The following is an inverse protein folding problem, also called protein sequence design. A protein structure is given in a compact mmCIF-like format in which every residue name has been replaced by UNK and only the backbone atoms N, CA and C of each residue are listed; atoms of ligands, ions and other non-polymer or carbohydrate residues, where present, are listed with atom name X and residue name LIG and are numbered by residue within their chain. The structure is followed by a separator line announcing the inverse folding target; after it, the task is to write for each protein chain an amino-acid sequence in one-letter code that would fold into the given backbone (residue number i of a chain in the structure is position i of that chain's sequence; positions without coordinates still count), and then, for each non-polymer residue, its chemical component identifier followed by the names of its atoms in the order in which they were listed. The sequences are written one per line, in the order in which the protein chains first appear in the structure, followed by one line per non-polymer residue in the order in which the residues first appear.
data_IF_342186598731
#
_entry.id   IF_342186598731
#
_cell.length_a   1.000
_cell.length_b   1.000
_cell.length_c   1.000
_cell.angle_alpha   90.00
_cell.angle_beta   90.00
_cell.angle_gamma   90.00
#
_symmetry.space_group_name_H-M   'P 1'
#
loop_
_entity.id
_entity.type
_entity.pdbx_description
1 polymer ?
#
# COMPACT_ATOMS: atom_id res chain seq x y z
N UNK A 1 -26.36 6.66 -28.26
CA UNK A 1 -25.83 8.07 -27.80
C UNK A 1 -25.22 8.16 -26.71
N UNK A 2 -25.33 7.12 -25.74
CA UNK A 2 -25.56 7.11 -24.32
C UNK A 2 -23.68 6.71 -23.81
N UNK A 3 -22.77 5.55 -24.50
CA UNK A 3 -21.83 4.84 -24.56
C UNK A 3 -20.87 6.34 -23.85
N UNK A 4 -20.45 7.01 -25.04
CA UNK A 4 -19.44 7.81 -25.23
C UNK A 4 -19.19 8.80 -23.64
N UNK A 5 -20.62 9.46 -23.35
CA UNK A 5 -20.56 10.53 -22.23
C UNK A 5 -20.14 9.72 -21.25
N UNK A 6 -20.58 8.46 -20.82
CA UNK A 6 -20.38 7.66 -19.43
C UNK A 6 -18.96 7.07 -19.58
N UNK A 7 -17.93 7.25 -20.59
CA UNK A 7 -16.85 6.58 -20.85
C UNK A 7 -15.46 8.09 -20.36
N UNK A 8 -16.32 8.95 -20.92
CA UNK A 8 -15.38 10.32 -20.63
C UNK A 8 -15.59 11.42 -19.14
N UNK A 9 -16.57 10.77 -18.69
CA UNK A 9 -17.28 11.65 -17.74
C UNK A 9 -16.11 10.14 -16.62
N UNK A 10 -16.48 8.99 -16.48
CA UNK A 10 -15.33 7.98 -15.59
C UNK A 10 -14.05 8.22 -15.76
N UNK A 11 -13.19 8.62 -17.02
CA UNK A 11 -11.90 9.04 -17.54
C UNK A 11 -11.09 10.40 -16.48
N UNK A 12 -12.69 11.55 -16.59
CA UNK A 12 -12.17 12.70 -15.88
C UNK A 12 -12.91 12.55 -14.42
N UNK A 13 -13.39 11.36 -13.83
CA UNK A 13 -13.61 11.16 -12.30
C UNK A 13 -12.02 10.32 -11.47
N UNK A 14 -11.68 9.37 -12.51
CA UNK A 14 -10.48 8.88 -12.32
C UNK A 14 -9.22 9.88 -12.20
N UNK A 15 -8.92 10.79 -13.45
CA UNK A 15 -8.45 11.98 -13.14
C UNK A 15 -8.40 12.92 -11.88
N UNK A 16 -9.59 13.05 -11.42
CA UNK A 16 -9.79 13.96 -10.46
C UNK A 16 -9.30 13.66 -8.95
N UNK A 17 -9.86 11.92 -8.99
CA UNK A 17 -9.28 11.09 -7.98
C UNK A 17 -8.06 10.69 -7.90
N UNK A 18 -7.16 10.59 -8.71
CA UNK A 18 -5.86 10.71 -8.63
C UNK A 18 -4.69 11.95 -8.61
N UNK A 19 -5.21 13.42 -8.80
CA UNK A 19 -5.07 14.41 -8.08
C UNK A 19 -5.58 15.11 -7.26
N UNK A 20 -6.09 13.96 -6.24
CA UNK A 20 -7.02 14.34 -4.69
C UNK A 20 -5.46 13.60 -4.30
N UNK A 21 -5.33 12.34 -4.64
CA UNK A 21 -4.30 11.43 -3.94
C UNK A 21 -3.14 11.96 -3.68
N UNK A 22 -2.68 12.49 -4.93
CA UNK A 22 -1.20 13.00 -5.16
C UNK A 22 -1.19 14.31 -4.39
N UNK A 23 -2.22 15.22 -4.18
CA UNK A 23 -1.80 15.97 -3.28
C UNK A 23 -2.26 15.41 -1.59
N UNK A 24 -2.66 14.45 -1.41
CA UNK A 24 -2.64 14.10 0.22
C UNK A 24 -1.48 13.58 0.09
N UNK A 25 -0.82 12.66 -0.63
CA UNK A 25 0.84 12.44 -0.36
C UNK A 25 1.83 13.99 -0.46
N UNK A 26 1.51 15.19 -1.30
CA UNK A 26 2.26 16.27 -0.86
C UNK A 26 2.19 17.04 0.17
N UNK A 27 0.52 16.74 0.37
CA UNK A 27 0.42 17.41 1.99
C UNK A 27 0.76 17.62 3.66
N UNK A 28 1.50 15.73 3.05
CA UNK A 28 2.10 15.14 4.17
C UNK A 28 2.57 16.17 5.47
N UNK A 29 4.00 15.92 4.96
CA UNK A 29 4.68 17.33 6.00
C UNK A 29 3.61 18.12 6.30
N UNK A 30 3.45 19.00 5.37
CA UNK A 30 2.79 20.44 6.05
C UNK A 30 1.43 19.85 7.27
N UNK A 31 0.64 18.70 7.05
CA UNK A 31 -0.15 18.12 7.64
C UNK A 31 0.41 17.70 9.07
N UNK A 32 1.02 16.80 8.89
CA UNK A 32 1.81 16.22 9.95
C UNK A 32 2.86 17.20 11.36
N UNK A 33 3.38 18.52 10.83
CA UNK A 33 4.17 19.29 11.21
C UNK A 33 3.36 20.64 11.91
N UNK A 34 1.99 20.63 11.51
CA UNK A 34 0.84 21.29 11.90
C UNK A 34 0.18 20.69 13.09
N UNK A 35 0.06 19.23 13.39
CA UNK A 35 -0.39 18.29 14.17
C UNK A 35 0.83 18.47 15.23
N UNK A 36 2.01 18.15 14.67
CA UNK A 36 3.00 18.31 15.79
C UNK A 36 2.98 19.73 16.59
N UNK A 37 2.71 21.17 16.02
CA UNK A 37 2.99 22.37 16.39
C UNK A 37 1.95 22.56 17.16
N UNK A 38 0.64 22.32 16.84
CA UNK A 38 -0.25 22.36 18.00
C UNK A 38 0.10 21.39 19.36
N UNK A 39 0.25 20.51 18.88
CA UNK A 39 0.83 19.33 19.97
C UNK A 39 2.19 20.06 21.45
N UNK A 40 3.07 20.68 20.76
CA UNK A 40 4.51 21.76 21.24
C UNK A 40 3.25 22.75 21.91
N UNK A 41 2.49 23.82 21.25
CA UNK A 41 1.67 24.72 21.85
C UNK A 41 0.99 23.95 23.44
N UNK A 42 0.18 23.08 23.14
CA UNK A 42 -0.40 22.61 24.62
C UNK A 42 0.52 22.28 25.30
N UNK A 43 1.18 21.09 25.52
CA UNK A 43 2.97 21.42 26.18
C UNK A 43 3.12 22.65 26.82
N UNK A 44 3.38 23.73 26.14
CA UNK A 44 3.79 25.26 26.58
C UNK A 44 2.55 25.99 26.96
N UNK A 45 1.10 25.67 27.21
CA UNK A 45 0.23 26.03 27.62
C UNK A 45 0.34 25.58 29.36
N UNK A 46 0.54 24.26 29.68
CA UNK A 46 0.77 23.91 31.05
C UNK A 46 1.48 24.79 31.83
N UNK A 47 1.51 24.77 32.95
CA UNK A 47 1.73 24.99 33.59
C UNK A 47 3.34 24.96 34.35
N UNK A 48 4.38 25.64 34.63
CA UNK A 48 5.88 25.54 34.12
C UNK A 48 6.38 24.15 35.07
N UNK A 49 5.57 24.23 36.35
CA UNK A 49 5.94 22.86 37.12
C UNK A 49 5.71 21.83 36.01
N UNK A 50 4.52 21.63 35.24
CA UNK A 50 4.16 20.41 34.66
C UNK A 50 5.24 19.94 33.33
N UNK A 51 5.52 21.08 32.75
CA UNK A 51 6.26 21.24 31.93
C UNK A 51 7.89 20.85 32.23
N UNK A 52 7.96 20.87 33.50
CA UNK A 52 9.56 20.74 33.85
C UNK A 52 9.80 19.01 34.00
N UNK A 53 8.29 18.51 34.09
CA UNK A 53 8.16 17.18 34.30
C UNK A 53 8.03 16.23 32.93
N UNK A 54 8.06 16.88 32.38
CA UNK A 54 7.88 16.71 30.66
C UNK A 54 8.92 16.91 29.58
N UNK A 55 10.31 17.16 30.00
CA UNK A 55 11.04 17.44 29.52
C UNK A 55 11.67 16.37 28.72
N UNK A 56 11.86 15.26 28.74
CA UNK A 56 11.77 13.74 28.46
C UNK A 56 10.92 14.43 26.67
N UNK A 57 9.40 14.13 26.89
CA UNK A 57 8.59 14.26 26.43
C UNK A 57 8.75 15.39 25.13
N UNK A 58 9.26 16.67 25.61
CA UNK A 58 9.24 17.74 24.64
C UNK A 58 10.28 17.50 23.36
N UNK A 59 11.16 16.76 23.90
CA UNK A 59 12.69 16.59 23.40
C UNK A 59 12.24 15.40 22.22
N UNK A 60 11.29 14.35 22.57
CA UNK A 60 10.80 13.91 21.80
C UNK A 60 10.23 14.28 20.73
N UNK A 61 9.44 15.42 20.37
CA UNK A 61 8.59 16.36 19.76
C UNK A 61 9.36 16.74 18.71
N UNK A 62 10.58 17.12 19.11
CA UNK A 62 11.76 17.75 18.05
C UNK A 62 12.26 16.45 17.35
N UNK A 63 12.48 15.55 17.88
CA UNK A 63 13.04 13.64 17.35
C UNK A 63 11.62 13.45 16.44
N UNK A 64 10.38 13.43 16.63
CA UNK A 64 9.40 13.47 15.64
C UNK A 64 9.56 14.33 14.30
N UNK A 65 9.52 15.60 14.64
CA UNK A 65 9.95 16.75 13.21
C UNK A 65 11.03 16.02 12.41
N UNK A 66 12.42 15.76 12.66
CA UNK A 66 13.28 15.06 11.82
C UNK A 66 12.37 13.75 11.19
N UNK A 67 11.87 12.63 11.87
CA UNK A 67 10.87 11.64 11.19
C UNK A 67 9.89 11.81 10.22
N UNK A 68 9.26 12.98 10.64
CA UNK A 68 8.19 13.87 9.42
C UNK A 68 9.26 14.03 8.22
N UNK A 69 10.27 14.50 8.36
CA UNK A 69 11.31 14.64 7.13
C UNK A 69 11.95 13.39 6.17
N UNK A 70 12.20 12.36 7.28
CA UNK A 70 12.59 11.05 6.67
C UNK A 70 11.54 10.49 6.18
N UNK A 71 10.15 10.71 6.47
CA UNK A 71 8.84 9.63 6.00
C UNK A 71 8.37 10.67 4.54
N UNK A 72 8.64 11.92 4.42
CA UNK A 72 8.02 12.64 3.35
C UNK A 72 9.50 12.68 2.09
N UNK A 73 10.66 12.13 2.51
CA UNK A 73 11.59 12.01 1.50
C UNK A 73 11.23 10.36 0.66
N UNK A 74 10.52 9.38 1.59
CA UNK A 74 10.19 8.66 1.28
C UNK A 74 8.69 8.35 -0.04
N UNK A 75 7.70 9.98 0.60
CA UNK A 75 6.80 10.17 -0.18
C UNK A 75 6.93 10.84 -1.57
N UNK A 76 8.32 11.67 -1.82
CA UNK A 76 8.78 11.93 -2.76
C UNK A 76 9.02 11.09 -3.39
N UNK A 77 9.68 9.97 -3.18
CA UNK A 77 10.16 9.10 -4.43
C UNK A 77 9.14 7.97 -4.99
N UNK A 78 7.90 8.36 -4.36
CA UNK A 78 6.98 7.35 -4.92
C UNK A 78 5.84 8.15 -5.33
N UNK A 79 5.89 9.82 -5.02
CA UNK A 79 5.25 10.35 -6.09
C UNK A 79 5.74 10.77 -7.40
N UNK A 80 7.06 10.91 -7.19
CA UNK A 80 8.30 11.17 -8.50
C UNK A 80 7.51 10.83 -10.21
N UNK A 81 7.46 9.41 -10.24
CA UNK A 81 7.03 8.78 -11.27
C UNK A 81 5.45 8.11 -11.21
N UNK A 82 4.70 8.48 -10.63
CA UNK A 82 3.20 8.19 -10.80
C UNK A 82 2.84 9.34 -11.48
N UNK A 83 3.46 10.13 -12.26
CA UNK A 83 3.14 10.51 -13.40
C UNK A 83 2.75 9.62 -14.50
N UNK A 84 3.42 9.10 -14.57
CA UNK A 84 3.70 7.32 -15.98
C UNK A 84 2.76 6.30 -15.76
N UNK A 85 2.32 6.56 -13.95
CA UNK A 85 1.37 5.23 -13.91
C UNK A 85 -0.18 5.51 -14.43
N UNK A 86 -0.78 6.24 -14.96
CA UNK A 86 -1.36 6.46 -15.87
C UNK A 86 -1.42 7.33 -16.51
N UNK A 87 -0.88 6.68 -17.85
CA UNK A 87 0.01 7.19 -19.28
C UNK A 87 -0.84 7.63 -19.80
N UNK A 88 -2.13 8.91 -19.64
CA UNK A 88 -2.75 9.82 -20.57
C UNK A 88 -3.12 11.25 -19.78
N UNK A 89 -2.68 11.62 -18.35
CA UNK A 89 -3.60 12.22 -17.99
C UNK A 89 -1.33 13.49 -17.38
N UNK A 90 -1.69 14.59 -18.18
CA UNK A 90 -0.91 15.81 -17.75
C UNK A 90 -0.93 15.75 -16.31
N UNK A 91 0.20 15.36 -15.48
CA UNK A 91 0.19 15.58 -14.23
C UNK A 91 0.90 17.22 -14.15
N UNK A 92 0.26 17.54 -13.27
CA UNK A 92 0.75 19.02 -12.54
C UNK A 92 2.20 19.17 -12.26
N UNK A 93 3.06 19.72 -12.66
CA UNK A 93 4.53 19.33 -12.60
C UNK A 93 4.67 19.49 -11.06
N UNK A 94 5.73 19.04 -10.52
CA UNK A 94 5.75 19.33 -8.78
C UNK A 94 6.33 20.41 -8.50
N UNK A 95 6.63 21.66 -9.68
CA UNK A 95 6.87 22.69 -9.56
C UNK A 95 5.54 23.58 -9.05
N UNK A 96 4.99 23.39 -8.13
CA UNK A 96 3.67 24.37 -7.74
C UNK A 96 3.38 23.99 -6.56
N UNK A 97 3.26 22.64 -6.12
CA UNK A 97 2.46 21.92 -5.61
C UNK A 97 2.84 22.49 -3.30
N UNK A 98 3.82 23.71 -3.45
CA UNK A 98 4.11 24.25 -2.29
C UNK A 98 2.69 25.09 -1.94
N UNK A 99 1.65 25.11 -2.49
CA UNK A 99 0.52 25.99 -2.26
C UNK A 99 -0.28 25.74 -0.49
N UNK A 100 -0.02 26.60 0.11
CA UNK A 100 -0.18 26.99 1.46
C UNK A 100 -2.27 27.29 1.39
N UNK A 101 -2.64 27.22 0.35
CA UNK A 101 -4.19 27.35 0.23
C UNK A 101 -5.25 26.83 0.68
N UNK A 102 -5.89 27.20 2.06
CA UNK A 102 -6.72 26.58 2.18
C UNK A 102 -7.81 25.99 1.86
N UNK A 103 -8.03 26.36 0.66
CA UNK A 103 -8.88 25.89 -0.72
C UNK A 103 -8.64 24.88 -1.05
N UNK A 104 -7.56 24.16 -0.78
CA UNK A 104 -7.14 22.67 -2.01
C UNK A 104 -6.92 21.92 -0.44
N UNK A 105 -6.77 22.04 0.52
CA UNK A 105 -6.97 21.06 1.81
C UNK A 105 -7.42 19.47 1.65
N UNK A 106 -6.20 18.75 1.60
CA UNK A 106 -7.16 17.13 1.53
C UNK A 106 -8.23 17.17 2.83
N UNK A 107 -8.90 16.08 2.49
CA UNK A 107 -9.51 15.79 3.25
C UNK A 107 -8.74 14.61 4.27
N UNK A 108 -9.19 14.83 5.36
CA UNK A 108 -8.80 14.43 6.56
C UNK A 108 -8.72 12.74 6.50
N UNK A 109 -9.57 12.38 6.08
CA UNK A 109 -9.48 10.27 5.47
C UNK A 109 -8.80 9.98 4.23
N UNK A 110 -7.79 11.18 3.73
CA UNK A 110 -7.54 10.78 2.46
C UNK A 110 -6.01 10.98 2.83
N UNK A 111 -5.42 11.75 4.42
CA UNK A 111 -4.34 12.19 4.45
C UNK A 111 -3.80 10.16 5.59
N UNK A 112 -5.26 9.83 6.55
CA UNK A 112 -5.32 8.71 6.89
C UNK A 112 -4.84 7.56 6.32
N UNK A 113 -5.09 8.13 5.01
CA UNK A 113 -4.94 6.92 4.12
C UNK A 113 -3.37 6.95 3.59
N UNK A 114 -2.94 8.07 4.04
CA UNK A 114 -1.35 7.92 3.09
C UNK A 114 -0.42 7.45 4.35
N UNK A 115 -1.15 7.94 5.64
CA UNK A 115 -0.22 7.18 7.15
C UNK A 115 -0.83 5.65 7.03
N UNK A 116 -1.71 5.18 6.54
CA UNK A 116 -1.87 3.67 6.63
C UNK A 116 -1.03 2.99 5.47
N UNK A 117 -0.37 3.68 4.02
CA UNK A 117 0.14 3.14 3.14
C UNK A 117 1.43 3.09 3.68
N UNK A 118 1.82 4.20 4.46
CA UNK A 118 3.02 4.04 4.97
C UNK A 118 3.62 2.88 6.39
N UNK A 119 2.19 2.71 6.88
CA UNK A 119 2.23 1.41 7.34
C UNK A 119 2.39 0.15 6.90
N UNK A 120 1.48 -0.19 5.97
CA UNK A 120 1.19 -1.22 4.99
C UNK A 120 3.19 -1.67 4.34
N UNK A 121 3.80 -0.31 4.07
CA UNK A 121 5.23 -1.24 3.85
C UNK A 121 5.98 -1.91 4.74
N UNK A 122 5.33 -1.57 6.45
CA UNK A 122 6.24 -2.78 7.46
C UNK A 122 5.71 -3.74 6.71
N UNK A 123 4.67 -4.24 6.97
CA UNK A 123 3.94 -5.76 6.83
C UNK A 123 4.37 -6.24 5.25
N UNK A 124 4.63 -5.45 4.15
CA UNK A 124 4.53 -6.14 2.81
C UNK A 124 6.31 -5.93 2.40
N UNK A 125 7.04 -4.78 2.92
CA UNK A 125 8.17 -4.91 2.40
C UNK A 125 9.73 -4.25 3.78
N UNK A 126 9.39 -4.84 4.71
CA UNK A 126 10.53 -4.49 5.78
C UNK A 126 10.61 -6.42 7.04
N UNK A 127 11.56 -6.25 7.60
CA UNK A 127 11.78 -7.18 8.15
C UNK A 127 10.52 -7.36 9.59
N UNK A 128 10.36 -6.20 9.82
CA UNK A 128 9.38 -6.76 10.95
C UNK A 128 8.41 -7.17 10.56
N UNK A 129 8.11 -6.89 9.26
CA UNK A 129 6.34 -7.66 9.00
C UNK A 129 6.76 -9.14 8.41
N UNK A 130 7.82 -10.04 8.52
CA UNK A 130 8.04 -11.18 8.26
C UNK A 130 7.64 -11.98 9.19
N UNK A 131 7.21 -12.01 10.61
CA UNK A 131 6.32 -13.32 10.95
C UNK A 131 4.96 -13.03 10.95
N UNK A 132 4.13 -11.90 10.65
CA UNK A 132 2.86 -11.56 9.64
C UNK A 132 2.87 -11.95 8.30
N UNK A 133 3.85 -12.08 7.57
CA UNK A 133 4.35 -12.45 6.30
C UNK A 133 4.19 -13.92 6.34
N UNK A 134 4.65 -14.79 7.18
CA UNK A 134 4.68 -15.76 7.36
C UNK A 134 3.25 -16.36 7.92
N UNK A 135 2.59 -15.92 9.00
CA UNK A 135 1.38 -16.26 9.33
C UNK A 135 0.71 -16.07 8.05
N UNK A 136 0.59 -15.05 7.55
CA UNK A 136 -0.56 -14.70 5.85
C UNK A 136 -0.42 -15.19 5.00
N UNK A 137 0.92 -15.25 4.34
CA UNK A 137 1.34 -15.82 3.19
C UNK A 137 1.76 -17.26 3.17
N UNK A 138 1.98 -17.82 3.83
CA UNK A 138 2.71 -18.87 4.08
C UNK A 138 2.04 -20.06 3.45
N UNK A 139 0.65 -19.59 4.38
CA UNK A 139 -0.10 -21.27 4.03
C UNK A 139 -0.72 -21.20 2.96
N UNK A 140 -1.56 -19.99 2.32
CA UNK A 140 -1.41 -19.59 0.84
C UNK A 140 -0.34 -19.79 -0.34
N UNK A 141 1.00 -20.00 -0.06
CA UNK A 141 2.06 -20.20 -0.67
C UNK A 141 1.77 -21.71 -0.69
N UNK A 142 1.86 -22.63 0.48
CA UNK A 142 1.85 -23.81 0.68
C UNK A 142 0.98 -24.40 -0.10
N UNK A 143 -0.60 -23.52 -0.66
CA UNK A 143 -1.78 -24.49 -0.97
C UNK A 143 -1.52 -24.67 -2.59
N UNK A 144 -0.93 -23.06 -2.91
CA UNK A 144 -0.52 -23.15 -4.35
C UNK A 144 0.65 -24.00 -4.88
N UNK A 145 1.28 -24.30 -3.92
CA UNK A 145 2.68 -25.35 -4.45
C UNK A 145 1.94 -26.86 -4.31
N UNK A 146 1.01 -27.09 -3.57
CA UNK A 146 0.24 -28.48 -2.93
C UNK A 146 -0.93 -28.50 -4.53
N UNK A 147 -1.54 -27.58 -4.96
CA UNK A 147 -2.72 -27.60 -6.27
C UNK A 147 -1.87 -27.76 -7.20
N UNK A 148 -0.64 -27.35 -7.56
CA UNK A 148 0.65 -27.05 -8.63
C UNK A 148 1.27 -27.27 -8.26
N UNK A 149 2.11 -28.14 -8.34
CA UNK A 149 3.61 -28.67 -7.74
C UNK A 149 4.41 -28.44 -9.27
N UNK A 150 5.30 -27.73 -8.42
CA UNK A 150 6.96 -27.37 -9.52
C UNK A 150 7.64 -28.55 -10.33
N UNK A 151 7.34 -29.67 -9.64
CA UNK A 151 7.79 -31.13 -10.52
C UNK A 151 6.44 -31.48 -11.66
N UNK A 152 5.46 -31.11 -11.68
CA UNK A 152 4.44 -31.61 -12.65
C UNK A 152 3.83 -30.79 -13.37
N UNK A 153 3.93 -29.10 -12.86
CA UNK A 153 3.32 -28.43 -13.82
C UNK A 153 4.62 -27.29 -14.49
N UNK A 154 4.40 -27.15 -15.77
CA UNK A 154 5.19 -25.50 -16.12
C UNK A 154 4.43 -24.94 -15.12
N UNK A 155 5.20 -23.62 -14.45
CA UNK A 155 4.63 -23.21 -13.41
C UNK A 155 4.44 -21.86 -14.44
N UNK A 156 5.04 -21.55 -15.36
CA UNK A 156 4.91 -20.15 -15.97
C UNK A 156 3.58 -20.29 -17.24
N UNK A 157 3.04 -21.35 -16.87
CA UNK A 157 1.42 -22.03 -17.47
C UNK A 157 0.49 -21.61 -16.66
N UNK A 158 0.75 -21.43 -15.11
CA UNK A 158 -0.20 -21.25 -14.47
C UNK A 158 -0.45 -19.76 -14.09
N UNK A 159 -1.20 -19.31 -14.21
CA UNK A 159 -1.78 -17.92 -14.14
C UNK A 159 -2.63 -17.70 -12.92
N UNK A 160 -1.88 -16.97 -11.86
CA UNK A 160 -2.47 -16.53 -10.28
C UNK A 160 -3.20 -15.46 -10.13
N UNK A 161 -4.31 -14.95 -9.78
CA UNK A 161 -4.52 -13.98 -10.05
C UNK A 161 -5.17 -13.45 -8.10
N UNK A 162 -4.60 -12.45 -7.68
CA UNK A 162 -4.66 -12.20 -6.35
C UNK A 162 -5.46 -10.62 -6.10
N UNK A 163 -6.62 -10.57 -6.16
CA UNK A 163 -7.45 -9.43 -5.83
C UNK A 163 -7.44 -8.85 -4.59
N UNK A 164 -6.81 -7.27 -4.76
CA UNK A 164 -6.86 -6.54 -3.39
C UNK A 164 -5.26 -6.73 -3.04
N UNK A 165 -4.22 -6.54 -4.03
CA UNK A 165 -3.02 -7.13 -3.71
C UNK A 165 -1.98 -5.96 -2.70
N UNK A 166 -2.44 -5.28 -2.14
CA UNK A 166 -2.00 -4.12 -1.95
C UNK A 166 -0.41 -3.41 -2.61
N UNK A 167 0.53 -3.63 -1.36
CA UNK A 167 1.65 -2.98 -2.05
C UNK A 167 2.57 -4.42 -2.60
N UNK A 168 1.79 -5.21 -3.35
CA UNK A 168 2.18 -6.72 -4.48
C UNK A 168 3.49 -7.77 -3.65
N UNK A 169 3.07 -7.94 -2.52
CA UNK A 169 4.50 -8.35 -1.69
C UNK A 169 3.98 -10.25 -1.91
N UNK A 170 2.45 -10.69 -2.05
CA UNK A 170 2.33 -11.61 -1.65
C UNK A 170 2.28 -11.87 -3.59
N UNK A 171 2.09 -11.03 -4.25
CA UNK A 171 2.03 -11.31 -5.99
C UNK A 171 3.87 -11.61 -6.14
N UNK A 172 4.30 -10.55 -5.44
CA UNK A 172 5.41 -10.63 -5.53
C UNK A 172 6.04 -12.14 -5.32
N UNK A 173 5.88 -13.10 -4.31
CA UNK A 173 6.45 -14.17 -3.65
C UNK A 173 5.63 -15.49 -4.27
N UNK A 174 5.07 -14.98 -4.86
CA UNK A 174 4.21 -16.17 -5.76
C UNK A 174 4.66 -16.49 -7.01
N UNK A 175 5.10 -15.07 -7.97
CA UNK A 175 5.69 -14.69 -9.11
C UNK A 175 7.63 -15.15 -8.95
N UNK A 176 7.95 -15.04 -7.54
CA UNK A 176 9.31 -15.48 -7.26
C UNK A 176 9.81 -17.29 -7.12
N UNK A 177 8.58 -17.85 -7.52
CA UNK A 177 8.10 -19.26 -7.35
C UNK A 177 8.31 -19.92 -8.56
N UNK A 178 7.84 -18.54 -9.70
CA UNK A 178 7.77 -19.06 -11.26
C UNK A 178 6.50 -19.39 -11.79
N UNK A 179 5.38 -19.00 -11.15
CA UNK A 179 3.79 -18.99 -11.55
C UNK A 179 4.27 -17.71 -12.02
N UNK A 180 2.96 -17.37 -13.01
CA UNK A 180 2.20 -16.37 -13.44
C UNK A 180 1.47 -15.47 -12.54
N UNK A 181 1.98 -14.44 -12.14
CA UNK A 181 0.96 -13.74 -11.03
C UNK A 181 0.92 -11.78 -11.41
N UNK A 182 -0.46 -12.46 -11.25
CA UNK A 182 -1.35 -10.72 -11.32
C UNK A 182 -1.96 -10.44 -10.00
N UNK A 183 -1.58 -9.02 -9.64
CA UNK A 183 -2.42 -8.38 -8.35
C UNK A 183 -3.30 -8.03 -9.38
N UNK A 184 -4.39 -7.32 -8.68
CA UNK A 184 -5.18 -6.07 -8.66
C UNK A 184 -5.41 -5.77 -7.39
N UNK A 185 -5.34 -4.52 -7.99
CA UNK A 185 -5.93 -3.62 -6.68
C UNK A 185 -6.58 -1.94 -7.18
N UNK A 186 -7.56 -1.21 -6.42
CA UNK A 186 -8.30 -0.32 -6.96
C UNK A 186 -7.45 1.17 -6.11
N UNK A 187 -7.14 0.76 -5.08
CA UNK A 187 -6.72 2.04 -4.02
C UNK A 187 -5.06 2.23 -4.63
N UNK A 188 -5.73 4.24 -5.36
CA UNK A 188 -4.38 4.48 -5.92
C UNK A 188 -2.86 4.78 -4.58
N UNK A 189 -3.43 4.68 -4.16
CA UNK A 189 -2.78 5.31 -2.65
C UNK A 189 -1.47 3.75 -2.89
N UNK A 190 -2.14 2.54 -2.64
CA UNK A 190 -1.71 1.09 -2.94
C UNK A 190 -0.54 0.69 -4.32
N UNK A 191 -1.45 1.60 -5.35
CA UNK A 191 -0.66 1.35 -6.46
C UNK A 191 0.50 2.10 -6.53
N UNK A 192 0.29 3.79 -6.21
CA UNK A 192 1.64 4.50 -6.13
C UNK A 192 2.68 3.70 -5.37
N UNK A 193 2.66 3.34 -4.45
CA UNK A 193 3.47 2.73 -3.34
C UNK A 193 4.06 1.21 -3.59
N UNK A 194 2.87 0.64 -4.17
CA UNK A 194 3.47 -0.29 -4.78
C UNK A 194 4.38 -0.22 -6.11
N UNK A 195 4.10 0.34 -6.94
CA UNK A 195 5.12 0.80 -8.21
C UNK A 195 6.58 1.46 -7.68
N UNK A 196 6.45 2.58 -6.87
CA UNK A 196 7.71 2.72 -6.41
C UNK A 196 8.26 1.23 -5.66
N UNK A 197 8.29 0.69 -4.87
CA UNK A 197 9.02 -0.09 -4.39
C UNK A 197 8.98 -1.68 -5.72
N UNK A 198 8.29 -2.06 -6.42
CA UNK A 198 8.65 -3.16 -7.45
C UNK A 198 9.28 -2.80 -8.48
N UNK A 199 9.30 -1.45 -8.70
CA UNK A 199 9.85 -0.83 -9.87
C UNK A 199 10.92 0.11 -9.91
N UNK A 200 11.08 0.68 -8.36
CA UNK A 200 11.79 2.12 -8.23
C UNK A 200 13.20 1.43 -7.29
N UNK A 201 12.92 0.88 -6.06
CA UNK A 201 13.78 0.61 -5.77
C UNK A 201 14.77 -0.74 -5.70
N UNK A 202 16.08 -0.79 -5.75
CA UNK A 202 17.03 -1.29 -6.47
C UNK A 202 18.38 -1.50 -5.83
N UNK A 203 17.76 -1.76 -4.33
CA UNK A 203 18.38 -2.33 -3.49
C UNK A 203 17.44 -2.96 -2.46
N UNK A 204 18.35 -3.94 -1.17
CA UNK A 204 17.93 -4.03 0.09
C UNK A 204 18.37 -2.84 1.13
N UNK A 205 16.93 -2.43 1.93
CA UNK A 205 17.43 -1.46 3.34
C UNK A 205 17.70 -0.27 2.65
N UNK A 206 17.46 0.05 1.72
CA UNK A 206 17.34 1.57 0.89
C UNK A 206 16.79 3.44 1.68
N UNK A 207 15.64 2.43 1.74
CA UNK A 207 14.96 3.73 2.71
C UNK A 207 15.21 3.34 4.19
N UNK A 208 14.61 4.42 4.70
CA UNK A 208 14.07 4.75 6.29
C UNK A 208 13.08 5.03 6.65
N UNK A 209 11.72 4.61 6.92
CA UNK A 209 10.65 4.90 7.64
C UNK A 209 10.41 4.99 8.99
N UNK A 210 8.96 6.14 9.57
CA UNK A 210 8.90 6.34 10.92
C UNK A 210 7.66 6.04 10.91
N UNK A 211 6.94 5.04 10.56
CA UNK A 211 5.36 4.36 10.44
C UNK A 211 4.90 4.63 11.61
N UNK A 212 5.42 4.65 13.06
CA UNK A 212 4.82 4.92 14.03
C UNK A 212 4.80 6.56 14.96
N UNK A 213 4.77 7.36 13.97
CA UNK A 213 5.21 8.90 14.67
C UNK A 213 4.01 9.26 15.20
N UNK A 214 2.80 8.68 13.85
CA UNK A 214 1.55 9.50 14.23
C UNK A 214 0.57 8.72 15.49
N UNK A 215 0.73 7.52 15.91
CA UNK A 215 0.20 6.73 17.03
C UNK A 215 0.65 7.62 18.05
N UNK A 216 -0.18 8.59 18.90
CA UNK A 216 0.47 9.22 20.10
C UNK A 216 -0.07 8.08 21.06
N UNK A 217 -0.61 7.03 21.23
CA UNK A 217 -1.37 6.47 22.41
C UNK A 217 -0.72 5.02 22.39
N UNK A 218 -0.69 4.26 23.41
CA UNK A 218 -0.05 3.12 23.75
C UNK A 218 1.01 3.32 23.51
N UNK A 219 1.96 3.83 23.69
CA UNK A 219 3.70 4.10 23.49
C UNK A 219 3.98 3.07 25.11
N UNK A 220 4.31 2.19 25.23
CA UNK A 220 5.14 1.82 26.72
C UNK A 220 6.64 2.57 26.99
N UNK A 221 6.79 2.96 25.50
CA UNK A 221 8.58 3.65 25.97
C UNK A 221 8.48 4.87 25.00
N UNK A 222 8.64 6.12 25.15
CA UNK A 222 8.46 7.52 24.02
C UNK A 222 9.57 6.98 22.51
N UNK A 223 10.49 6.30 22.92
CA UNK A 223 11.46 5.89 21.92
C UNK A 223 10.43 5.21 20.91
N UNK A 224 9.31 4.10 21.28
CA UNK A 224 9.15 3.32 20.17
C UNK A 224 7.91 4.11 19.09
N UNK A 225 7.63 5.18 19.19
CA UNK A 225 6.88 6.25 18.24
C UNK A 225 7.59 6.75 17.51
N UNK A 226 8.89 6.87 17.66
CA UNK A 226 10.16 7.01 16.83
C UNK A 226 11.16 5.86 16.16
N UNK A 227 10.60 4.85 16.36
CA UNK A 227 11.41 4.00 15.98
C UNK A 227 11.13 3.64 14.42
N UNK A 228 12.28 3.39 13.62
CA UNK A 228 12.34 3.38 12.67
C UNK A 228 12.57 1.71 12.00
N UNK A 229 12.04 1.74 10.77
CA UNK A 229 12.08 0.18 9.80
C UNK A 229 13.28 0.78 8.70
N UNK A 230 13.66 0.23 8.22
CA UNK A 230 13.96 -0.12 6.56
C UNK A 230 13.14 -1.15 5.72
N UNK A 231 13.01 -0.39 4.54
CA UNK A 231 12.80 -1.41 3.20
C UNK A 231 13.40 -0.87 2.26
N UNK A 232 13.49 -1.76 0.99
CA UNK A 232 12.68 -3.29 1.38
C UNK A 232 13.77 -3.76 1.78
N UNK A 233 13.24 -5.13 2.68
CA UNK A 233 13.90 -6.02 2.86
C UNK A 233 14.58 -7.37 1.88
N UNK A 234 14.12 -7.11 0.68
CA UNK A 234 14.24 -7.60 -0.50
C UNK A 234 14.57 -6.97 -1.86
N UNK A 235 15.27 -7.48 -2.60
CA UNK A 235 15.47 -6.03 -4.13
C UNK A 235 14.82 -6.99 -5.09
N UNK A 236 13.27 -6.48 -5.28
CA UNK A 236 12.54 -7.14 -6.26
C UNK A 236 13.44 -6.90 -7.46
N UNK A 237 13.96 -6.29 -8.06
CA UNK A 237 14.39 -6.18 -9.23
C UNK A 237 15.31 -7.58 -9.85
N UNK A 238 16.20 -8.14 -8.52
CA UNK A 238 17.28 -8.83 -8.74
C UNK A 238 16.80 -9.99 -7.85
N UNK A 239 15.30 -10.78 -7.71
CA UNK A 239 14.99 -11.63 -6.95
C UNK A 239 14.21 -12.28 -8.56
N UNK A 240 13.61 -11.72 -8.81
CA UNK A 240 12.74 -12.60 -10.38
C UNK A 240 13.88 -13.69 -11.14
N UNK A 241 13.17 -14.43 -11.57
CA UNK A 241 13.45 -15.05 -12.22
C UNK A 241 13.49 -14.62 -13.51
N UNK A 242 14.16 -15.34 -14.57
CA UNK A 242 14.15 -14.65 -16.02
C UNK A 242 13.17 -14.78 -16.61
N UNK A 243 12.10 -15.97 -16.36
CA UNK A 243 11.10 -16.25 -16.50
C UNK A 243 9.51 -16.28 -16.19
N UNK A 244 9.87 -15.22 -14.66
CA UNK A 244 8.42 -15.19 -14.10
C UNK A 244 8.09 -13.70 -14.63
N UNK A 245 6.36 -14.12 -14.58
CA UNK A 245 5.80 -12.87 -15.03
C UNK A 245 5.27 -12.51 -14.03
N UNK A 246 5.38 -11.42 -13.48
CA UNK A 246 4.41 -10.20 -12.67
C UNK A 246 3.55 -9.09 -13.16
N UNK A 247 2.71 -8.94 -12.85
CA UNK A 247 1.58 -7.83 -13.80
C UNK A 247 1.31 -7.30 -12.72
N UNK A 248 0.45 -5.97 -12.21
CA UNK A 248 -0.44 -5.20 -11.37
C UNK A 248 -1.06 -4.65 -12.29
N UNK A 249 -2.72 -5.20 -12.10
CA UNK A 249 -3.75 -4.16 -12.39
C UNK A 249 -4.54 -3.46 -12.16
N UNK A 250 -4.71 -2.46 -12.14
CA UNK A 250 -5.14 -1.03 -11.59
C UNK A 250 -6.56 -1.09 -11.98
N UNK A 251 -7.77 -1.14 -11.09
CA UNK A 251 -9.25 -0.63 -10.81
C UNK A 251 -10.28 -1.79 -10.36
N UNK A 252 -11.56 -1.47 -10.26
CA UNK A 252 -11.94 -2.41 -9.32
C UNK A 252 -11.97 -4.19 -9.94
N UNK A 253 -11.97 -4.69 -9.25
CA UNK A 253 -11.82 -6.19 -9.23
C UNK A 253 -13.50 -6.51 -10.14
N UNK A 254 -14.62 -6.25 -10.25
CA UNK A 254 -15.60 -6.73 -10.86
C UNK A 254 -15.54 -6.06 -11.54
N UNK A 255 -14.84 -4.97 -11.74
CA UNK A 255 -15.64 -4.59 -13.10
C UNK A 255 -14.42 -4.93 -14.18
N UNK A 256 -13.09 -4.92 -13.85
CA UNK A 256 -11.85 -5.33 -14.56
C UNK A 256 -11.74 -6.99 -14.84
N UNK A 257 -12.38 -8.04 -13.85
CA UNK A 257 -12.21 -9.28 -14.30
C UNK A 257 -13.86 -10.33 -14.53
N UNK A 258 -14.12 -9.59 -15.89
CA UNK A 258 -15.19 -10.50 -16.39
C UNK A 258 -15.33 -11.72 -16.57
N UNK A 259 -16.33 -11.93 -17.33
CA UNK A 259 -16.38 -13.46 -17.47
C UNK A 259 -15.64 -14.70 -18.53
N UNK A 260 -14.62 -13.83 -19.28
CA UNK A 260 -13.70 -14.44 -20.06
C UNK A 260 -12.42 -14.18 -19.90
N UNK A 261 -12.18 -14.16 -18.59
CA UNK A 261 -10.43 -14.57 -17.45
C UNK A 261 -10.30 -15.61 -17.57
N UNK A 262 -9.44 -16.38 -18.25
CA UNK A 262 -8.85 -17.67 -18.09
C UNK A 262 -7.45 -17.53 -17.08
N UNK A 263 -8.10 -17.47 -15.79
CA UNK A 263 -6.87 -18.08 -14.50
C UNK A 263 -6.80 -19.45 -13.93
N UNK A 264 -5.79 -19.86 -13.48
CA UNK A 264 -6.11 -21.18 -13.29
C UNK A 264 -5.98 -21.05 -11.54
N UNK A 265 -6.16 -19.97 -10.69
CA UNK A 265 -5.88 -19.70 -9.36
C UNK A 265 -6.39 -18.34 -9.29
N UNK A 266 -7.21 -18.11 -8.15
CA UNK A 266 -7.33 -16.76 -7.59
C UNK A 266 -7.17 -16.86 -6.04
N UNK A 267 -6.57 -16.19 -5.18
CA UNK A 267 -6.00 -16.19 -4.14
C UNK A 267 -6.74 -14.87 -3.86
N UNK A 268 -7.26 -14.81 -2.61
CA UNK A 268 -7.61 -13.66 -1.68
C UNK A 268 -6.96 -13.32 -0.11
N UNK A 269 -6.59 -12.50 0.16
CA UNK A 269 -6.18 -12.57 1.51
C UNK A 269 -6.57 -10.79 2.18
N UNK A 270 -7.54 -11.10 2.97
CA UNK A 270 -8.25 -9.82 3.66
C UNK A 270 -8.80 -9.21 2.58
N UNK A 271 -9.25 -9.40 1.19
CA UNK A 271 -9.45 -8.88 0.38
C UNK A 271 -11.47 -9.37 0.34
N UNK A 272 -11.98 -10.09 0.86
CA UNK A 272 -13.35 -10.58 0.92
C UNK A 272 -14.45 -9.72 1.90
N UNK A 273 -13.63 -9.10 3.04
CA UNK A 273 -14.63 -8.59 3.97
C UNK A 273 -15.05 -7.00 2.99
N UNK A 274 -14.61 -6.75 2.25
CA UNK A 274 -14.37 -5.18 1.30
C UNK A 274 -15.32 -5.40 0.68
N UNK A 275 -15.95 -6.74 -0.06
CA UNK A 275 -17.26 -6.99 -0.89
C UNK A 275 -18.28 -6.50 -0.18
N UNK A 276 -19.04 -5.25 -1.00
CA UNK A 276 -20.59 -4.99 -0.22
C UNK A 276 -21.45 -6.10 -0.91
N UNK A 277 -21.06 -7.02 -1.21
CA UNK A 277 -22.34 -8.19 -1.81
C UNK A 277 -21.57 -9.26 -1.85
N UNK A 278 -22.37 -9.97 -0.07
CA UNK A 278 -21.86 -11.39 0.11
C UNK A 278 -22.33 -12.60 -0.53
N UNK A 279 -22.64 -12.22 -1.48
CA UNK A 279 -23.59 -13.47 -2.63
C UNK A 279 -22.19 -13.63 -3.00
N UNK A 280 -20.66 -13.37 -2.89
CA UNK A 280 -19.84 -14.09 -3.61
C UNK A 280 -19.06 -15.61 -2.74
N UNK A 281 -19.66 -15.38 -1.50
CA UNK A 281 -19.31 -16.43 -0.95
C UNK A 281 -19.83 -18.12 -1.23
N UNK A 282 -21.24 -17.46 -1.99
CA UNK A 282 -22.10 -18.38 -3.01
C UNK A 282 -21.98 -18.13 -4.09
N UNK A 283 -20.99 -17.85 -4.83
CA UNK A 283 -20.74 -18.19 -6.07
C UNK A 283 -20.41 -19.68 -6.41
N UNK A 284 -20.58 -20.53 -6.24
CA UNK A 284 -21.39 -21.67 -7.30
C UNK A 284 -20.70 -20.83 -8.50
N UNK A 285 -19.30 -20.60 -8.95
CA UNK A 285 -18.98 -20.48 -10.56
C UNK A 285 -20.14 -21.51 -10.87
N UNK A 286 -20.87 -21.60 -11.88
CA UNK A 286 -21.86 -22.48 -12.64
C UNK A 286 -20.88 -22.34 -13.74
N UNK A 287 -20.16 -23.62 -14.17
CA UNK A 287 -19.30 -24.26 -15.35
C UNK A 287 -17.61 -23.97 -15.00
N UNK A 288 -16.90 -23.37 -14.43
CA UNK A 288 -15.66 -24.17 -13.79
C UNK A 288 -15.46 -24.30 -12.54
N UNK A 289 -15.12 -25.55 -12.67
CA UNK A 289 -14.50 -26.08 -11.88
C UNK A 289 -13.04 -26.00 -11.51
N UNK A 290 -12.80 -24.53 -10.69
CA UNK A 290 -11.29 -24.09 -10.64
C UNK A 290 -11.15 -24.99 -8.78
N UNK A 291 -10.15 -25.72 -8.38
CA UNK A 291 -9.88 -25.49 -7.32
C UNK A 291 -9.01 -24.34 -6.54
N UNK A 292 -10.55 -23.87 -5.89
CA UNK A 292 -10.74 -22.42 -5.22
C UNK A 292 -10.36 -22.84 -4.03
N UNK A 293 -8.78 -22.48 -3.20
CA UNK A 293 -8.07 -22.16 -2.11
C UNK A 293 -8.95 -21.10 -1.73
N UNK A 294 -9.92 -21.66 -0.48
CA UNK A 294 -10.45 -20.59 0.24
C UNK A 294 -9.46 -21.12 0.99
N UNK A 295 -8.50 -20.26 1.88
CA UNK A 295 -7.88 -19.87 3.35
C UNK A 295 -7.79 -18.13 3.08
N UNK A 296 -9.39 -17.60 3.89
CA UNK A 296 -9.76 -16.84 4.16
C UNK A 296 -8.87 -16.77 5.69
N UNK A 297 -7.86 -16.79 6.24
CA UNK A 297 -7.13 -16.38 7.69
C UNK A 297 -7.96 -14.66 7.93
N UNK A 298 -8.56 -15.12 8.86
CA UNK A 298 -9.73 -13.73 9.49
C UNK A 298 -8.83 -13.69 10.66
N UNK A 299 -7.74 -13.35 10.69
CA UNK A 299 -7.00 -12.66 12.35
C UNK A 299 -7.37 -11.62 12.43
N UNK A 300 -8.98 -11.56 13.60
CA UNK A 300 -9.17 -10.84 14.40
C UNK A 300 -8.05 -10.46 15.68
N UNK A 301 -7.24 -9.27 15.27
CA UNK A 301 -6.47 -8.90 16.18
C UNK A 301 -7.28 -8.41 17.46
#
# INVERSE_FOLDING_TARGET
MDFCHTHEENNEEEKRSFQRIIRAFMFYKTHSLSRLTKTIHYLRSLPEQHQRLLTNYSNSLETIRNCIDYNYNVILGMVQDSAYLFENQNTPSLDGWHSTDEVNKPIETDLEKVESTLKQLVRDWSIEGIEERKTCYKPIIDEILKEFPLKSVSASDIKILVPGAGLGRLVFEIAKLGYTSQGNEFSVFMLIASNFVLNKCRGVNTHVLFPWIHQCDNNLETKHQTQCITFPDINPAKEFPENASISMVAGDFLQVFTFSIKMCCFVTLFFIIYLHDYRFTQIKMNGIALPLVFLSIVLTI
#
